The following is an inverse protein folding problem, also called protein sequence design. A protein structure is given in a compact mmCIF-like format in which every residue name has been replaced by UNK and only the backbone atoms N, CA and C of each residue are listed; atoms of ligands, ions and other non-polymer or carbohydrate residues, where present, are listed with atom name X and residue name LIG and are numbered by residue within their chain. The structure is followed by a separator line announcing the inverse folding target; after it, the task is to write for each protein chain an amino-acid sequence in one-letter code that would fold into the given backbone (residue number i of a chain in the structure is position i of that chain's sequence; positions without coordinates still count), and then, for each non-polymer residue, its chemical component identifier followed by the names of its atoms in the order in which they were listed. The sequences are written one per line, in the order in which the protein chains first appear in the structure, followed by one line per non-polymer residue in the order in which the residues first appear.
data_IF_210300888199
#
_entry.id   IF_210300888199
#
_cell.length_a   1.000
_cell.length_b   1.000
_cell.length_c   1.000
_cell.angle_alpha   90.00
_cell.angle_beta   90.00
_cell.angle_gamma   90.00
#
_symmetry.space_group_name_H-M   'P 1'
#
loop_
_entity.id
_entity.type
_entity.pdbx_description
1 polymer ?
#
# COMPACT_ATOMS: atom_id res chain seq x y z
N UNK A 1 9.18 -1.52 8.88
CA UNK A 1 8.06 -1.45 9.27
C UNK A 1 7.92 -0.55 7.95
N UNK A 2 6.93 -0.54 6.95
CA UNK A 2 6.96 0.55 6.07
C UNK A 2 5.88 1.54 6.34
N UNK A 3 7.10 2.84 6.64
CA UNK A 3 5.81 4.05 6.72
C UNK A 3 5.08 4.40 6.11
N UNK A 4 3.50 4.43 5.88
CA UNK A 4 2.63 4.84 5.27
C UNK A 4 2.23 5.90 5.30
N UNK A 5 2.69 7.34 4.76
CA UNK A 5 2.04 8.44 4.83
C UNK A 5 0.51 8.54 4.21
N UNK A 6 -0.49 8.46 4.64
CA UNK A 6 -1.50 8.24 4.14
C UNK A 6 -2.08 9.92 4.33
N UNK A 7 -1.70 10.12 3.03
CA UNK A 7 -3.16 11.35 2.84
C UNK A 7 -3.43 11.43 0.97
N UNK A 8 -4.71 11.50 1.13
CA UNK A 8 -5.46 11.87 -0.24
C UNK A 8 -4.84 11.31 -1.45
N UNK A 9 -4.39 10.42 -1.88
CA UNK A 9 -3.90 9.73 -2.84
C UNK A 9 -5.01 9.16 -4.00
N UNK A 10 -5.75 10.07 -4.11
CA UNK A 10 -6.68 9.96 -5.68
C UNK A 10 -5.87 10.70 -6.61
N UNK A 11 -5.74 10.29 -7.80
CA UNK A 11 -5.58 10.64 -9.57
C UNK A 11 -3.84 11.23 -9.15
N UNK A 12 -3.38 11.05 -10.19
CA UNK A 12 -2.44 12.10 -10.70
C UNK A 12 -0.96 11.42 -11.88
N UNK A 13 -0.71 10.16 -11.51
CA UNK A 13 0.81 10.09 -11.98
C UNK A 13 0.76 8.70 -13.73
N UNK A 14 -0.26 9.04 -14.37
CA UNK A 14 0.19 8.11 -15.64
C UNK A 14 -0.29 9.03 -17.10
N UNK A 15 -0.25 10.11 -16.83
CA UNK A 15 0.07 11.44 -17.98
C UNK A 15 1.02 12.05 -18.07
N UNK A 16 1.86 12.19 -17.20
CA UNK A 16 3.36 12.80 -17.62
C UNK A 16 4.30 11.68 -17.18
N UNK A 17 5.22 11.27 -17.50
CA UNK A 17 6.28 10.45 -17.41
C UNK A 17 7.10 10.08 -15.67
N UNK A 18 6.52 10.24 -14.73
CA UNK A 18 7.04 10.29 -13.63
C UNK A 18 7.35 8.58 -12.73
N UNK A 19 8.51 8.62 -12.72
CA UNK A 19 8.76 6.95 -12.24
C UNK A 19 9.07 7.03 -10.72
N UNK A 20 8.03 6.16 -10.23
CA UNK A 20 8.17 5.47 -9.20
C UNK A 20 8.90 4.85 -8.44
N UNK A 21 10.06 4.74 -7.77
CA UNK A 21 11.17 3.86 -7.67
C UNK A 21 10.73 3.31 -6.14
N UNK A 22 10.37 2.22 -5.45
CA UNK A 22 10.20 1.73 -4.80
C UNK A 22 11.27 1.20 -3.79
N UNK A 23 11.57 2.46 -2.43
CA UNK A 23 12.81 1.84 -1.73
C UNK A 23 12.39 0.69 -0.16
N UNK A 24 13.09 -0.56 0.40
CA UNK A 24 12.65 -1.24 1.35
C UNK A 24 13.62 -0.65 2.52
N UNK A 25 12.54 -0.19 3.86
CA UNK A 25 13.59 0.20 4.71
C UNK A 25 13.77 -0.78 5.76
N UNK A 26 14.44 -1.42 6.10
CA UNK A 26 14.66 -2.25 7.52
C UNK A 26 15.04 -1.72 8.61
N UNK A 27 14.17 -1.88 9.82
CA UNK A 27 14.03 -1.41 10.81
C UNK A 27 14.23 -2.49 12.22
N UNK A 28 15.33 -2.82 12.43
CA UNK A 28 15.86 -3.74 13.47
C UNK A 28 14.98 -3.45 15.00
N UNK A 29 15.77 -2.08 15.21
CA UNK A 29 14.65 -2.04 16.31
C UNK A 29 13.40 -1.06 16.23
N UNK A 30 12.39 -1.36 16.51
CA UNK A 30 11.22 -0.61 16.17
C UNK A 30 11.04 0.45 17.02
N UNK A 31 11.52 0.20 18.53
CA UNK A 31 11.23 1.10 19.72
C UNK A 31 12.05 2.19 19.34
N UNK A 32 13.23 2.19 19.11
CA UNK A 32 14.03 3.22 18.76
C UNK A 32 13.51 4.34 18.09
N UNK A 33 12.45 3.33 16.82
CA UNK A 33 12.11 5.05 15.75
C UNK A 33 11.02 6.06 16.60
N UNK A 34 11.38 6.61 16.69
CA UNK A 34 9.87 7.19 17.25
C UNK A 34 9.54 8.46 16.10
N UNK A 35 8.71 8.13 15.39
CA UNK A 35 8.05 9.27 14.18
C UNK A 35 7.99 10.77 14.90
N UNK A 36 8.32 11.81 14.02
CA UNK A 36 7.59 13.01 14.34
C UNK A 36 7.19 13.90 13.27
N UNK A 37 5.86 13.29 12.92
CA UNK A 37 5.34 13.59 11.75
C UNK A 37 5.18 14.79 11.71
N UNK A 38 5.04 16.01 10.33
CA UNK A 38 4.81 17.09 9.96
C UNK A 38 2.89 16.76 10.19
N UNK A 39 2.51 18.36 10.92
CA UNK A 39 0.82 17.72 10.69
C UNK A 39 0.44 18.34 9.46
N UNK A 40 1.45 19.52 8.91
CA UNK A 40 0.95 20.09 7.75
C UNK A 40 0.74 19.13 6.62
N UNK A 41 1.68 18.13 6.46
CA UNK A 41 1.55 17.08 5.35
C UNK A 41 1.13 15.30 5.80
N UNK A 42 1.35 15.25 7.13
CA UNK A 42 0.81 13.45 7.39
C UNK A 42 -0.65 14.11 8.61
N UNK A 43 -1.79 13.57 8.41
CA UNK A 43 -2.67 13.18 9.19
C UNK A 43 -2.38 11.99 9.98
N UNK A 44 -1.77 11.05 9.81
CA UNK A 44 -1.48 9.53 10.65
C UNK A 44 -0.46 9.05 10.04
N UNK A 45 0.21 8.28 11.76
CA UNK A 45 1.46 7.10 11.19
C UNK A 45 0.62 6.28 11.69
N UNK A 46 0.68 4.84 11.23
CA UNK A 46 0.00 3.58 12.10
C UNK A 46 0.70 2.19 11.10
N UNK A 47 0.98 1.47 11.95
CA UNK A 47 1.48 -0.13 11.68
C UNK A 47 0.56 -0.96 10.91
N UNK A 48 1.03 -1.12 9.45
CA UNK A 48 -0.03 -2.63 9.26
C UNK A 48 0.55 -4.26 9.40
N UNK A 49 0.45 -5.12 9.35
CA UNK A 49 0.82 -6.27 9.33
C UNK A 49 1.49 -6.64 7.85
N UNK A 50 2.86 -6.71 7.75
CA UNK A 50 2.46 -7.12 5.92
C UNK A 50 2.31 -8.26 5.56
N UNK A 51 1.70 -9.00 6.03
CA UNK A 51 1.22 -10.37 6.02
C UNK A 51 -0.22 -10.07 5.28
N UNK A 52 -1.15 -9.26 5.46
CA UNK A 52 -2.32 -8.96 5.27
C UNK A 52 -2.00 -8.31 4.00
N UNK A 53 -0.83 -8.06 3.32
CA UNK A 53 -1.50 -8.15 1.77
C UNK A 53 -0.74 -9.39 0.70
N UNK A 54 -1.03 -10.27 1.27
CA UNK A 54 -0.62 -11.30 0.55
C UNK A 54 -1.75 -12.37 1.02
N UNK A 55 -2.94 -12.05 1.96
CA UNK A 55 -3.95 -12.56 2.49
C UNK A 55 -5.47 -12.14 1.37
N UNK A 56 -6.06 -12.83 1.33
CA UNK A 56 -7.65 -12.21 0.48
C UNK A 56 -8.80 -12.41 1.62
N UNK A 57 -8.29 -12.10 2.71
CA UNK A 57 -9.21 -11.47 3.43
C UNK A 57 -9.12 -10.18 3.78
N UNK A 58 -10.47 -9.52 4.09
CA UNK A 58 -10.60 -7.97 4.19
C UNK A 58 -9.99 -7.23 2.78
N UNK A 59 -10.18 -7.75 1.79
CA UNK A 59 -9.64 -7.31 0.38
C UNK A 59 -10.69 -7.58 -0.28
N UNK A 60 -10.82 -6.25 -1.38
CA UNK A 60 -11.49 -5.82 -2.35
C UNK A 60 -10.75 -5.40 -3.86
N UNK A 61 -11.13 -5.53 -4.63
CA UNK A 61 -10.66 -5.17 -5.71
C UNK A 61 -11.52 -4.69 -7.18
N UNK A 62 -11.23 -3.67 -7.41
CA UNK A 62 -12.14 -3.24 -8.90
C UNK A 62 -11.17 -3.06 -9.84
N UNK A 63 -11.47 -3.33 -11.42
CA UNK A 63 -11.38 -3.17 -12.50
C UNK A 63 -11.80 -1.85 -12.81
N UNK A 64 -10.33 -0.79 -13.73
CA UNK A 64 -10.46 0.01 -14.21
C UNK A 64 -9.57 0.21 -15.39
N UNK A 65 -10.86 0.84 -15.96
CA UNK A 65 -9.67 1.69 -17.39
C UNK A 65 -9.49 2.54 -16.98
N UNK A 66 -8.16 2.89 -18.02
CA UNK A 66 -7.41 4.18 -17.80
C UNK A 66 -6.72 4.31 -19.80
N UNK A 67 -6.89 5.32 -20.18
CA UNK A 67 -6.34 5.33 -21.62
C UNK A 67 -6.39 4.13 -22.43
N UNK A 68 -7.17 3.76 -22.05
CA UNK A 68 -7.83 1.75 -23.08
C UNK A 68 -6.91 0.67 -22.40
N UNK A 69 -6.52 1.40 -21.47
CA UNK A 69 -5.37 0.00 -20.64
C UNK A 69 -6.15 -0.21 -19.48
N UNK A 70 -6.51 -1.19 -19.26
CA UNK A 70 -7.18 -2.31 -17.64
C UNK A 70 -6.49 -2.22 -16.81
N UNK A 71 -6.48 -1.54 -15.58
CA UNK A 71 -6.06 -2.26 -14.48
C UNK A 71 -7.12 -2.97 -13.05
N UNK A 72 -6.06 -3.06 -12.35
CA UNK A 72 -6.82 -3.69 -11.13
C UNK A 72 -6.32 -3.01 -9.69
N UNK A 73 -7.64 -2.46 -9.57
CA UNK A 73 -7.32 -1.43 -7.77
C UNK A 73 -7.75 -2.31 -6.63
N UNK A 74 -6.08 -2.39 -5.62
CA UNK A 74 -6.58 -3.52 -4.75
C UNK A 74 -7.15 -2.67 -3.55
N UNK A 75 -8.12 -2.60 -2.63
CA UNK A 75 -8.19 -2.19 -1.31
C UNK A 75 -8.55 -3.21 -0.01
N UNK A 76 -7.50 -2.67 0.87
CA UNK A 76 -7.03 -3.65 2.04
C UNK A 76 -8.05 -2.49 3.23
N UNK A 77 -8.85 -3.04 3.94
CA UNK A 77 -9.35 -2.28 4.82
C UNK A 77 -8.75 -2.66 6.38
N UNK A 78 -8.55 -2.22 7.07
CA UNK A 78 -7.47 -2.26 8.24
C UNK A 78 -8.22 -1.45 9.52
N UNK A 79 -8.16 -1.57 10.66
CA UNK A 79 -8.42 -1.11 11.80
C UNK A 79 -7.08 -1.56 12.77
N UNK A 80 -6.92 -0.29 13.75
CA UNK A 80 -6.23 -0.37 14.71
C UNK A 80 -6.50 1.03 15.06
N UNK A 81 -6.35 0.91 16.59
CA UNK A 81 -6.21 1.76 17.74
C UNK A 81 -7.67 2.28 17.48
N UNK A 82 -8.61 1.80 16.88
CA UNK A 82 -10.42 2.10 17.09
C UNK A 82 -10.55 3.31 15.71
N UNK A 83 -9.18 3.54 14.97
CA UNK A 83 -9.67 3.72 13.25
C UNK A 83 -9.34 2.70 12.28
N UNK A 84 -10.12 3.57 11.67
CA UNK A 84 -10.17 2.41 10.25
C UNK A 84 -9.67 3.31 9.13
N UNK A 85 -8.55 2.21 8.30
CA UNK A 85 -7.65 2.82 7.37
C UNK A 85 -8.20 2.11 5.63
N UNK A 86 -8.02 2.61 4.92
CA UNK A 86 -8.32 1.92 3.66
C UNK A 86 -6.91 2.16 2.98
N UNK A 87 -5.97 1.52 2.76
CA UNK A 87 -5.25 1.05 2.07
C UNK A 87 -5.00 0.92 0.78
N UNK A 88 -4.82 1.49 -0.48
CA UNK A 88 -5.05 0.96 -1.88
C UNK A 88 -4.69 2.20 -2.63
N UNK A 89 -4.89 1.42 -3.99
CA UNK A 89 -4.01 2.15 -5.62
C UNK A 89 -2.62 1.59 -5.82
N UNK A 90 -1.71 2.16 -5.55
CA UNK A 90 -0.43 2.04 -6.27
C UNK A 90 0.25 1.39 -5.11
N UNK A 91 0.12 2.01 -3.63
CA UNK A 91 0.59 1.81 -2.37
C UNK A 91 0.19 0.37 -2.02
N UNK A 92 -0.91 0.25 -2.32
CA UNK A 92 -1.29 -1.39 -2.16
C UNK A 92 -0.40 -2.57 -3.18
N UNK A 93 -0.55 -1.93 -4.29
CA UNK A 93 -0.02 -2.70 -5.50
C UNK A 93 2.06 -2.71 -5.03
N UNK A 94 2.50 -1.96 -4.27
CA UNK A 94 3.78 -1.77 -3.94
C UNK A 94 3.54 -2.54 -2.51
N UNK A 95 2.88 -3.02 -1.75
CA UNK A 95 3.24 -3.71 -0.33
C UNK A 95 2.70 -5.30 -1.35
N UNK A 96 1.64 -5.42 -1.87
CA UNK A 96 1.76 -6.91 -2.44
C UNK A 96 2.91 -7.77 -2.96
N UNK A 97 3.11 -6.41 -3.66
CA UNK A 97 5.08 -6.91 -4.41
C UNK A 97 6.19 -7.29 -2.76
N UNK A 98 6.06 -6.03 -2.25
CA UNK A 98 6.91 -6.74 -1.23
C UNK A 98 6.68 -8.07 -0.34
N UNK A 99 5.05 -7.63 0.16
CA UNK A 99 4.92 -9.15 0.77
C UNK A 99 5.30 -10.15 0.09
N UNK A 100 4.93 -9.93 -1.28
CA UNK A 100 5.48 -11.90 -2.16
C UNK A 100 6.78 -12.10 -1.97
N UNK A 101 7.91 -10.83 -2.03
CA UNK A 101 8.85 -11.06 -2.09
C UNK A 101 9.47 -11.61 -0.72
N UNK A 102 8.69 -11.25 0.47
CA UNK A 102 9.49 -11.22 1.84
C UNK A 102 9.03 -12.81 1.98
N UNK A 103 7.62 -13.17 2.07
CA UNK A 103 6.94 -14.57 2.05
C UNK A 103 7.26 -15.46 1.40
N UNK A 104 8.23 -15.25 0.19
CA UNK A 104 8.56 -15.97 -1.19
C UNK A 104 7.20 -16.62 -2.01
N UNK A 105 6.34 -16.28 -1.54
CA UNK A 105 4.59 -16.96 -2.39
C UNK A 105 4.34 -15.82 -3.25
N UNK A 106 3.11 -16.12 -4.01
CA UNK A 106 2.77 -15.46 -4.85
C UNK A 106 1.32 -15.44 -3.87
N UNK A 107 0.22 -14.08 -4.00
CA UNK A 107 -0.81 -13.66 -3.18
C UNK A 107 -1.97 -14.76 -3.70
N UNK A 108 -2.85 -14.92 -2.92
CA UNK A 108 -4.09 -15.70 -3.56
C UNK A 108 -5.20 -15.39 -4.08
N UNK A 109 -4.99 -14.26 -5.26
CA UNK A 109 -5.67 -13.51 -6.04
C UNK A 109 -4.81 -12.94 -6.70
N UNK A 110 -5.46 -12.27 -8.43
CA UNK A 110 -4.74 -12.05 -9.03
C UNK A 110 -4.08 -10.71 -8.54
N UNK A 111 -3.12 -10.10 -8.95
CA UNK A 111 -2.21 -9.08 -8.53
C UNK A 111 -2.55 -7.80 -9.55
N UNK A 112 -2.34 -8.47 -10.54
CA UNK A 112 -2.58 -7.52 -12.32
C UNK A 112 -2.91 -8.22 -13.58
N UNK A 113 -3.95 -7.19 -13.64
CA UNK A 113 -4.85 -7.76 -15.18
C UNK A 113 -3.30 -7.94 -16.19
N UNK A 114 -3.08 -8.54 -16.82
CA UNK A 114 -2.36 -8.53 -18.57
C UNK A 114 -3.47 -8.40 -19.52
#
# INVERSE_FOLDING_TARGET
MLSLFLNHFCQSLFQHLLRVVPVIGILNDKEAFKPAPNPAEVESVFDAPLEMFIKDENRRAEEREWIGNKYLIHFFDYETNNKKYMIWGLTAGILIRAASIVYERPPPFVPFIT
#
